data_IF_761738122172
#
_entry.id   IF_761738122172
#
_cell.length_a   1.000
_cell.length_b   1.000
_cell.length_c   1.000
_cell.angle_alpha   90.00
_cell.angle_beta   90.00
_cell.angle_gamma   90.00
#
_symmetry.space_group_name_H-M   'P 1'
#
loop_
_entity.id
_entity.type
_entity.pdbx_description
1 polymer ?
#
# COMPACT_ATOMS: atom_id res chain seq x y z
N UNK A 1 39.36 -46.72 -37.91
CA UNK A 1 39.03 -45.31 -37.96
C UNK A 1 37.79 -44.60 -37.83
N UNK A 2 37.49 -44.12 -36.84
CA UNK A 2 36.01 -43.82 -36.72
C UNK A 2 35.61 -42.46 -36.05
N UNK A 3 35.62 -41.75 -36.86
CA UNK A 3 35.43 -40.14 -36.38
C UNK A 3 33.91 -39.94 -35.92
N UNK A 4 34.20 -39.73 -34.21
CA UNK A 4 32.56 -39.51 -33.62
C UNK A 4 32.75 -37.70 -33.93
N UNK A 5 31.62 -37.57 -34.55
CA UNK A 5 31.17 -35.88 -34.87
C UNK A 5 29.81 -35.96 -33.50
N UNK A 6 31.00 -34.55 -32.50
CA UNK A 6 29.88 -34.22 -31.87
C UNK A 6 28.98 -32.93 -31.86
N UNK A 7 27.63 -33.48 -32.06
CA UNK A 7 26.84 -32.13 -32.06
C UNK A 7 26.08 -31.96 -31.06
N UNK A 8 26.85 -30.66 -31.00
CA UNK A 8 26.75 -29.44 -29.65
C UNK A 8 25.04 -28.81 -29.99
N UNK A 9 24.22 -28.99 -29.42
CA UNK A 9 22.89 -28.64 -29.60
C UNK A 9 23.06 -27.50 -28.87
N UNK A 10 22.55 -26.04 -29.25
CA UNK A 10 21.98 -25.08 -28.62
C UNK A 10 21.55 -25.01 -27.46
N UNK A 11 21.44 -24.30 -26.49
CA UNK A 11 19.85 -24.33 -25.41
C UNK A 11 19.23 -23.70 -25.69
N UNK A 12 18.08 -23.98 -25.40
CA UNK A 12 16.94 -23.06 -25.79
C UNK A 12 17.18 -21.96 -25.24
N UNK A 13 16.47 -20.31 -25.95
CA UNK A 13 16.10 -19.35 -25.98
C UNK A 13 15.57 -19.43 -24.67
N UNK A 14 15.65 -18.98 -23.69
CA UNK A 14 14.79 -18.57 -22.73
C UNK A 14 14.37 -16.84 -22.61
N UNK A 15 13.62 -16.71 -24.08
CA UNK A 15 12.67 -15.31 -23.76
C UNK A 15 12.10 -15.27 -22.26
N UNK A 16 12.66 -14.98 -21.33
CA UNK A 16 12.11 -14.08 -20.15
C UNK A 16 11.11 -12.84 -20.86
N UNK A 17 9.56 -13.45 -20.40
CA UNK A 17 8.78 -12.08 -20.92
C UNK A 17 8.75 -11.30 -20.12
N UNK A 18 9.57 -10.44 -19.85
CA UNK A 18 9.27 -8.89 -19.43
C UNK A 18 8.44 -8.38 -19.50
N UNK A 19 7.11 -8.57 -18.94
CA UNK A 19 6.04 -7.57 -18.55
C UNK A 19 6.18 -6.09 -18.55
N UNK A 20 5.75 -5.09 -19.16
CA UNK A 20 5.89 -3.80 -19.09
C UNK A 20 6.43 -3.34 -17.79
N UNK A 21 7.43 -2.94 -17.66
CA UNK A 21 7.60 -2.67 -15.79
C UNK A 21 6.35 -1.50 -15.58
N UNK A 22 5.52 -1.43 -15.24
CA UNK A 22 4.67 -0.40 -15.00
C UNK A 22 4.62 0.63 -14.09
N UNK A 23 5.03 1.51 -13.79
CA UNK A 23 5.81 2.51 -13.04
C UNK A 23 5.08 1.84 -11.51
N UNK A 24 5.67 1.14 -10.29
CA UNK A 24 4.64 0.89 -9.35
C UNK A 24 3.30 2.25 -8.57
N UNK A 25 2.59 1.92 -8.50
CA UNK A 25 1.87 3.12 -7.49
C UNK A 25 2.32 2.60 -5.80
N UNK A 26 2.32 4.30 -5.42
CA UNK A 26 2.96 4.22 -4.15
C UNK A 26 1.54 5.66 -3.40
N UNK A 27 1.62 4.90 -2.17
CA UNK A 27 0.93 5.53 -1.35
C UNK A 27 1.64 5.97 0.19
N UNK A 28 1.75 7.27 0.10
CA UNK A 28 2.75 7.04 1.44
C UNK A 28 2.36 8.64 2.13
N UNK A 29 2.28 7.62 3.38
CA UNK A 29 2.12 8.56 4.80
C UNK A 29 3.00 9.41 5.25
N UNK A 30 3.66 10.67 5.17
CA UNK A 30 4.96 11.29 5.55
C UNK A 30 4.45 12.75 6.47
N UNK A 31 5.39 12.55 7.16
CA UNK A 31 5.36 13.42 8.30
C UNK A 31 6.67 14.34 8.27
N UNK A 32 6.09 14.88 9.82
CA UNK A 32 8.01 15.98 9.94
C UNK A 32 9.22 14.80 10.70
N UNK A 33 10.17 14.77 10.62
CA UNK A 33 11.54 14.47 11.01
C UNK A 33 11.57 13.19 10.23
N UNK A 34 11.18 12.82 9.23
CA UNK A 34 11.34 11.90 8.00
C UNK A 34 10.59 10.65 8.61
N UNK A 35 9.49 10.36 9.76
CA UNK A 35 8.51 9.40 10.20
C UNK A 35 7.90 9.32 8.63
N UNK A 36 7.28 7.72 8.11
CA UNK A 36 6.59 7.73 7.32
C UNK A 36 6.11 6.13 6.72
N UNK A 37 4.70 5.91 6.30
CA UNK A 37 4.33 4.75 6.09
C UNK A 37 4.25 4.73 4.18
N UNK A 38 5.23 3.74 3.89
CA UNK A 38 5.03 3.74 2.23
C UNK A 38 4.14 2.42 2.11
N UNK A 39 3.17 2.77 1.01
CA UNK A 39 2.47 1.25 0.19
C UNK A 39 2.76 1.37 -0.95
N UNK A 40 3.63 0.30 -1.56
CA UNK A 40 3.69 0.54 -3.34
C UNK A 40 2.48 -0.75 -3.28
N UNK A 41 2.01 -0.32 -4.15
CA UNK A 41 0.48 -1.77 -4.74
C UNK A 41 1.14 -2.00 -6.06
N UNK A 42 1.49 -3.59 -6.04
CA UNK A 42 2.06 -3.94 -6.98
C UNK A 42 1.13 -4.84 -7.81
N UNK A 43 -0.56 -5.01 -7.67
CA UNK A 43 -1.22 -5.63 -8.52
C UNK A 43 -2.52 -6.28 -8.05
N UNK A 44 -3.74 -6.82 -8.81
CA UNK A 44 -4.57 -7.74 -7.77
C UNK A 44 -3.66 -8.85 -7.56
N UNK A 45 -4.13 -9.40 -6.42
CA UNK A 45 -4.11 -10.86 -5.82
C UNK A 45 -4.63 -12.10 -6.94
N UNK A 46 -6.28 -11.47 -6.97
CA UNK A 46 -6.54 -12.63 -7.79
C UNK A 46 -7.42 -11.88 -9.02
N UNK A 47 -6.49 -11.28 -10.17
CA UNK A 47 -6.78 -10.59 -11.33
C UNK A 47 -7.87 -11.24 -11.97
N UNK A 48 -8.09 -12.76 -11.93
CA UNK A 48 -9.06 -12.94 -12.53
C UNK A 48 -10.70 -12.35 -12.09
N UNK A 49 -10.96 -12.42 -10.26
CA UNK A 49 -12.09 -12.38 -9.71
C UNK A 49 -12.41 -10.59 -9.90
N UNK A 50 -13.72 -10.51 -9.96
CA UNK A 50 -14.00 -9.55 -10.85
C UNK A 50 -15.56 -9.21 -9.25
N UNK A 51 -15.59 -9.89 -8.31
CA UNK A 51 -16.80 -10.03 -7.25
C UNK A 51 -15.80 -8.87 -6.63
N UNK A 52 -16.47 -8.46 -5.39
CA UNK A 52 -16.45 -7.71 -4.11
C UNK A 52 -15.48 -8.30 -3.30
N UNK A 53 -15.35 -9.35 -2.99
CA UNK A 53 -15.28 -9.81 -2.20
C UNK A 53 -13.52 -10.50 -2.47
N UNK A 54 -13.97 -11.01 -3.14
CA UNK A 54 -11.80 -11.97 -3.73
C UNK A 54 -11.36 -10.84 -4.55
N UNK A 55 -11.77 -9.96 -5.64
CA UNK A 55 -11.51 -8.76 -6.73
C UNK A 55 -10.74 -8.01 -6.16
N UNK A 56 -11.21 -7.59 -4.73
CA UNK A 56 -10.48 -6.75 -4.35
C UNK A 56 -9.04 -6.93 -3.31
N UNK A 57 -8.48 -8.34 -3.03
CA UNK A 57 -7.47 -8.11 -2.67
C UNK A 57 -6.05 -7.81 -3.56
N UNK A 58 -5.53 -6.91 -3.23
CA UNK A 58 -4.05 -5.95 -3.91
C UNK A 58 -2.98 -6.61 -2.97
N UNK A 59 -1.81 -7.09 -3.81
CA UNK A 59 -0.52 -7.83 -3.32
C UNK A 59 0.04 -6.48 -3.13
N UNK A 60 1.07 -6.27 -1.96
CA UNK A 60 1.12 -4.68 -1.43
C UNK A 60 2.98 -5.08 -1.09
N UNK A 61 3.19 -3.85 -0.65
CA UNK A 61 4.86 -4.15 0.06
C UNK A 61 4.46 -2.73 0.67
N UNK A 62 4.93 -2.88 2.12
CA UNK A 62 4.52 -2.05 3.07
C UNK A 62 5.81 -1.42 3.73
N UNK A 63 6.45 -0.33 3.25
CA UNK A 63 7.48 0.02 4.37
C UNK A 63 7.32 0.96 5.15
N UNK A 64 8.03 1.19 6.38
CA UNK A 64 7.85 1.85 7.42
C UNK A 64 9.21 2.00 8.12
N UNK A 65 8.80 3.63 8.11
CA UNK A 65 10.62 4.17 8.92
C UNK A 65 10.22 5.43 10.04
N UNK A 66 10.58 4.82 11.29
CA UNK A 66 10.09 5.68 12.55
C UNK A 66 11.40 5.91 13.34
N UNK A 67 11.90 6.91 13.22
CA UNK A 67 13.19 7.61 14.13
C UNK A 67 14.29 6.57 13.36
N UNK A 68 14.81 5.46 14.44
CA UNK A 68 16.39 4.72 13.96
C UNK A 68 15.49 3.35 13.34
N UNK A 69 13.94 3.21 13.77
CA UNK A 69 13.39 1.69 13.36
C UNK A 69 13.29 1.93 11.65
N UNK A 70 13.20 0.92 11.43
CA UNK A 70 12.63 0.73 10.03
C UNK A 70 12.05 -0.93 9.67
N UNK A 71 10.72 -0.99 8.96
CA UNK A 71 10.08 -2.27 8.67
C UNK A 71 10.22 -2.24 7.13
N UNK A 72 10.11 -3.49 6.93
CA UNK A 72 9.08 -4.12 5.14
C UNK A 72 8.57 -5.42 5.60
N UNK A 73 7.44 -5.47 5.08
CA UNK A 73 6.65 -6.55 4.94
C UNK A 73 5.22 -6.55 3.73
N UNK A 74 5.24 -7.84 3.26
CA UNK A 74 4.27 -7.58 1.85
C UNK A 74 3.00 -8.28 2.53
N UNK A 75 1.72 -7.37 2.97
CA UNK A 75 0.76 -7.76 3.54
C UNK A 75 -0.27 -7.82 1.95
N UNK A 76 -1.37 -8.36 1.85
CA UNK A 76 -2.41 -8.06 1.20
C UNK A 76 -3.39 -7.07 1.58
N UNK A 77 -3.85 -6.48 0.72
CA UNK A 77 -4.76 -5.07 1.38
C UNK A 77 -5.96 -4.60 0.14
N UNK A 78 -6.82 -4.55 0.76
CA UNK A 78 -8.38 -4.32 0.11
C UNK A 78 -8.45 -2.79 -0.42
N UNK A 79 -8.93 -2.48 -1.89
CA UNK A 79 -9.31 -1.51 -2.54
C UNK A 79 -9.79 -0.85 -2.12
N UNK A 80 -11.28 -1.22 -0.92
CA UNK A 80 -12.07 -0.42 -0.69
C UNK A 80 -11.46 0.36 0.97
N UNK A 81 -10.42 -0.33 1.45
CA UNK A 81 -9.64 0.20 2.81
C UNK A 81 -9.04 1.61 1.92
N UNK A 82 -8.06 1.73 0.73
CA UNK A 82 -7.88 2.57 0.57
C UNK A 82 -8.84 4.22 0.13
N UNK A 83 -10.19 3.60 -0.46
CA UNK A 83 -11.35 4.03 -0.76
C UNK A 83 -11.34 5.02 0.54
N UNK A 84 -11.86 4.30 1.23
CA UNK A 84 -12.06 4.55 2.75
C UNK A 84 -10.70 5.95 3.50
N UNK A 85 -9.77 5.55 3.62
CA UNK A 85 -8.69 6.37 3.57
C UNK A 85 -8.82 7.75 2.82
N UNK A 86 -8.95 7.41 1.26
CA UNK A 86 -8.92 8.81 0.69
C UNK A 86 -10.18 9.56 1.08
N UNK A 87 -11.43 8.99 1.48
CA UNK A 87 -12.43 10.11 1.81
C UNK A 87 -12.32 10.89 3.33
N UNK A 88 -11.71 10.00 3.82
CA UNK A 88 -11.26 10.63 5.20
C UNK A 88 -10.26 11.43 5.22
N UNK A 89 -9.13 11.45 4.37
CA UNK A 89 -8.31 12.38 4.28
C UNK A 89 -8.93 13.42 3.38
N UNK A 90 -9.88 13.36 3.02
CA UNK A 90 -10.57 14.76 2.30
C UNK A 90 -11.50 15.68 3.34
N UNK A 91 -12.55 15.13 3.87
CA UNK A 91 -12.59 15.23 5.07
C UNK A 91 -11.62 16.38 6.06
N UNK A 92 -10.47 15.36 6.70
CA UNK A 92 -9.72 16.24 7.06
C UNK A 92 -9.20 17.32 6.36
N UNK A 93 -8.80 17.54 5.06
CA UNK A 93 -8.83 18.69 4.05
C UNK A 93 -9.78 20.03 4.07
N UNK A 94 -10.99 19.30 4.40
CA UNK A 94 -12.06 20.73 4.84
C UNK A 94 -12.20 20.65 6.31
N UNK A 95 -11.83 20.30 6.81
CA UNK A 95 -12.36 20.05 8.25
C UNK A 95 -10.83 20.00 9.25
N UNK A 96 -10.08 20.93 9.52
CA UNK A 96 -8.77 20.22 10.11
C UNK A 96 -8.63 20.11 11.92
N UNK A 97 -9.62 19.94 12.25
CA UNK A 97 -10.44 18.72 13.50
C UNK A 97 -10.90 17.42 13.32
N UNK A 98 -10.80 17.27 11.52
CA UNK A 98 -11.14 15.87 11.84
C UNK A 98 -10.44 14.67 11.93
N UNK A 99 -11.02 13.82 11.43
CA UNK A 99 -9.85 12.41 11.87
C UNK A 99 -9.92 11.57 10.74
N UNK A 100 -8.87 10.81 10.04
CA UNK A 100 -8.93 10.20 9.03
C UNK A 100 -8.10 8.62 9.53
N UNK A 101 -8.78 7.34 9.04
CA UNK A 101 -8.20 5.65 10.07
C UNK A 101 -8.09 5.57 8.27
N UNK A 102 -6.60 4.71 8.32
CA UNK A 102 -6.72 3.03 7.84
C UNK A 102 -6.61 2.21 8.58
N UNK A 103 -7.24 1.63 8.31
CA UNK A 103 -7.29 -0.01 9.34
C UNK A 103 -7.81 -0.98 8.18
N UNK A 104 -6.82 -1.68 8.50
CA UNK A 104 -6.82 -3.15 7.14
C UNK A 104 -6.96 -4.47 7.94
N UNK A 105 -7.92 -5.22 6.83
CA UNK A 105 -8.89 -6.03 7.45
C UNK A 105 -8.06 -7.58 8.17
N UNK A 106 -6.88 -7.61 7.80
CA UNK A 106 -6.05 -8.76 8.64
C UNK A 106 -4.91 -8.14 9.76
N UNK A 107 -5.00 -6.35 9.91
CA UNK A 107 -4.63 -5.72 10.93
C UNK A 107 -3.59 -5.59 11.21
N UNK A 108 -3.05 -5.56 9.80
CA UNK A 108 -1.24 -5.38 9.98
C UNK A 108 -0.80 -4.00 9.76
N UNK A 109 -1.63 -3.18 9.42
CA UNK A 109 -1.59 -1.52 9.11
C UNK A 109 -2.73 -1.38 9.65
N UNK A 110 -2.64 -0.06 10.80
CA UNK A 110 -3.92 0.73 11.68
C UNK A 110 -2.86 2.01 11.43
N UNK A 111 -3.34 3.52 11.30
CA UNK A 111 -3.30 4.28 11.23
C UNK A 111 -4.30 5.18 11.57
N UNK A 112 -4.17 5.87 12.81
CA UNK A 112 -5.30 7.00 12.85
C UNK A 112 -4.82 8.29 13.22
N UNK A 113 -5.28 9.36 12.35
CA UNK A 113 -5.01 10.61 12.67
C UNK A 113 -5.75 11.55 13.09
N UNK A 114 -5.69 12.37 13.71
CA UNK A 114 -6.21 13.38 14.36
C UNK A 114 -5.93 14.54 14.14
N UNK A 115 -6.83 15.85 14.00
CA UNK A 115 -6.05 16.99 13.14
C UNK A 115 -6.49 18.25 14.69
N UNK A 116 -5.85 18.95 14.85
CA UNK A 116 -6.22 20.01 16.56
C UNK A 116 -6.49 21.02 15.91
N UNK A 117 -6.98 21.41 14.74
CA UNK A 117 -8.30 22.57 14.18
C UNK A 117 -7.17 23.87 13.57
N UNK A 118 -5.94 23.28 13.95
CA UNK A 118 -4.49 24.44 13.80
C UNK A 118 -3.56 24.28 12.39
N UNK A 119 -3.78 23.27 11.73
CA UNK A 119 -3.22 22.36 10.92
C UNK A 119 -2.70 21.69 10.80
N UNK A 120 -2.01 20.52 12.33
CA UNK A 120 -1.32 19.88 12.50
C UNK A 120 -2.29 18.81 12.95
N UNK A 121 -1.27 17.52 12.35
CA UNK A 121 -1.90 16.24 12.83
C UNK A 121 -1.70 15.07 13.36
N UNK A 122 -1.81 14.74 14.34
CA UNK A 122 -0.84 13.31 14.57
C UNK A 122 -1.62 11.90 14.52
N UNK A 123 -0.56 11.38 14.23
CA UNK A 123 -1.03 9.86 13.58
C UNK A 123 -0.43 9.15 14.70
N UNK A 124 -1.47 7.94 15.03
CA UNK A 124 -0.89 7.13 15.70
C UNK A 124 -1.22 6.01 14.90
N UNK A 125 -0.07 4.62 14.90
CA UNK A 125 0.67 3.94 13.70
C UNK A 125 0.91 2.52 14.42
N UNK A 126 0.16 1.56 14.14
CA UNK A 126 0.43 0.40 14.25
C UNK A 126 0.78 -0.27 13.84
N UNK A 127 2.25 -1.25 13.06
CA UNK A 127 2.18 -1.87 12.33
C UNK A 127 2.96 -3.55 12.43
N UNK A 128 2.15 -4.26 11.70
CA UNK A 128 2.70 -5.44 12.17
C UNK A 128 2.90 -6.87 10.82
N UNK A 129 4.40 -6.99 10.90
CA UNK A 129 4.97 -8.15 10.03
C UNK A 129 4.55 -9.37 9.36
N UNK A 130 3.37 -10.34 10.29
CA UNK A 130 2.82 -11.35 9.98
C UNK A 130 1.34 -11.12 10.98
N UNK A 131 0.21 -11.09 10.12
CA UNK A 131 -1.03 -10.75 11.01
C UNK A 131 -1.25 -11.45 12.00
N UNK A 132 -1.21 -11.51 13.12
CA UNK A 132 -1.78 -11.82 14.38
C UNK A 132 -0.72 -12.66 15.24
N UNK A 133 0.32 -12.79 14.90
CA UNK A 133 1.54 -13.35 15.44
C UNK A 133 2.65 -13.18 14.99
N UNK A 134 3.00 -11.74 14.64
CA UNK A 134 4.56 -11.04 13.90
C UNK A 134 4.88 -9.81 15.06
N UNK A 135 5.87 -9.57 14.68
CA UNK A 135 6.69 -8.65 15.20
C UNK A 135 5.76 -6.92 15.20
N UNK A 136 5.52 -6.40 15.99
CA UNK A 136 4.91 -5.04 16.40
C UNK A 136 5.40 -4.18 16.73
N UNK A 137 5.63 -2.93 15.54
CA UNK A 137 5.90 -1.69 16.28
C UNK A 137 4.30 -0.70 15.78
N UNK A 138 5.02 -0.04 17.08
CA UNK A 138 3.83 1.29 17.34
C UNK A 138 4.79 2.42 17.10
N UNK A 139 4.24 3.86 16.85
CA UNK A 139 4.93 4.60 16.23
C UNK A 139 4.27 5.65 16.14
N UNK A 140 4.29 6.92 15.86
CA UNK A 140 3.73 7.89 15.67
C UNK A 140 4.61 8.91 14.82
N UNK A 141 3.79 9.47 13.90
CA UNK A 141 3.82 10.80 12.52
C UNK A 141 2.30 11.80 12.85
N UNK A 142 3.59 12.92 13.05
CA UNK A 142 3.30 14.41 12.71
C UNK A 142 3.77 14.90 12.12
N UNK A 143 2.32 15.41 11.26
CA UNK A 143 2.45 16.05 10.08
C UNK A 143 1.50 17.40 9.96
N UNK A 144 1.72 18.42 9.01
CA UNK A 144 1.02 19.24 8.70
C UNK A 144 -0.19 18.88 7.46
N UNK A 145 -0.95 20.08 7.97
CA UNK A 145 -1.84 19.86 6.68
C UNK A 145 -1.55 20.00 4.88
N UNK A 146 -0.27 20.41 5.01
CA UNK A 146 0.34 20.19 3.16
C UNK A 146 0.39 18.90 3.14
N UNK A 147 0.59 18.09 3.92
CA UNK A 147 1.27 16.72 3.37
C UNK A 147 -0.61 15.59 3.03
N UNK A 148 -1.10 16.45 3.29
CA UNK A 148 -2.92 16.25 2.71
C UNK A 148 -2.96 15.92 1.75
N UNK A 149 -2.86 17.26 0.59
CA UNK A 149 -2.86 17.39 -0.79
C UNK A 149 -2.33 15.41 -1.68
N UNK A 150 -1.00 15.99 -1.38
CA UNK A 150 0.23 14.45 -2.00
C UNK A 150 -0.55 13.43 -1.53
N UNK A 151 -0.86 13.03 -0.70
CA UNK A 151 -1.73 11.61 0.13
C UNK A 151 -3.09 11.63 -0.86
N UNK A 152 -3.83 12.15 -0.76
CA UNK A 152 -5.21 12.41 -1.23
C UNK A 152 -5.16 12.33 -2.84
N UNK A 153 -4.10 12.75 -3.73
CA UNK A 153 -3.77 12.75 -4.99
C UNK A 153 -3.09 11.20 -5.03
N UNK A 154 -2.17 10.76 -4.47
CA UNK A 154 -1.28 9.24 -4.37
C UNK A 154 -3.23 8.27 -4.32
N UNK A 155 -3.68 8.45 -3.62
CA UNK A 155 -5.14 7.33 -3.58
C UNK A 155 -5.91 7.69 -4.41
N UNK A 156 -6.25 8.93 -5.13
CA UNK A 156 -6.92 8.46 -6.28
C UNK A 156 -6.04 8.55 -7.60
N UNK A 157 -4.95 7.86 -7.85
CA UNK A 157 -3.79 7.38 -8.42
C UNK A 157 -4.46 6.21 -8.39
N UNK A 158 -4.02 5.76 -6.89
CA UNK A 158 -4.14 4.54 -6.69
C UNK A 158 -5.85 3.38 -6.98
N UNK A 159 -6.84 4.18 -6.75
CA UNK A 159 -8.32 3.99 -6.98
C UNK A 159 -8.70 4.04 -8.64
N UNK A 160 -7.83 4.94 -9.08
CA UNK A 160 -8.04 5.15 -10.57
C UNK A 160 -7.02 3.30 -11.07
N UNK A 161 -6.20 3.20 -10.88
CA UNK A 161 -5.36 1.80 -11.10
C UNK A 161 -6.22 0.95 -10.66
N UNK A 162 -6.77 0.49 -9.36
CA UNK A 162 -7.21 -0.48 -8.76
C UNK A 162 -8.49 -0.15 -7.80
N UNK A 163 -10.05 -0.02 -8.97
CA UNK A 163 -11.02 0.51 -8.63
C UNK A 163 -11.47 -0.45 -8.05
N UNK A 164 -12.27 0.05 -6.81
CA UNK A 164 -13.28 -1.19 -6.11
C UNK A 164 -14.31 -1.75 -7.11
N UNK A 165 -13.92 -2.89 -7.32
CA UNK A 165 -15.04 -4.06 -7.59
C UNK A 165 -16.26 -4.36 -6.56
N UNK A 166 -17.38 -4.66 -7.37
CA UNK A 166 -19.08 -4.89 -6.74
C UNK A 166 -19.36 -4.62 -5.74
N UNK A 167 -20.34 -5.16 -4.93
CA UNK A 167 -20.56 -4.25 -3.44
C UNK A 167 -20.83 -5.39 -2.85
N UNK A 168 -21.13 -5.13 -1.33
CA UNK A 168 -20.39 -6.34 -0.73
C UNK A 168 -22.48 -6.69 -0.32
N UNK A 169 -23.23 -6.95 -0.88
CA UNK A 169 -24.77 -7.78 -0.91
C UNK A 169 -24.68 -7.77 -2.78
N UNK A 170 -23.93 -8.20 -3.78
CA UNK A 170 -24.15 -8.38 -4.85
C UNK A 170 -23.92 -9.85 -4.77
#
# INVERSE_FOLDING_TARGET
>A
MSGHEDATHPPPDSKGSRLPSRTPIVVTLRGEAGAEVQIELVGRAHPEQQDYWDGNWLRTRVKVRAGGFRGEFEPELRAEEFARLRDGVRVCMADLRGTFVFETLEGQLEITAKGDGLGHFRAECRAEDVAGIGNELTFTIDLDQTYLPPLASQLDAALKAFPVLGHPGA
#
